data_IF_281352169287
#
_entry.id   IF_281352169287
#
_cell.length_a   1.000
_cell.length_b   1.000
_cell.length_c   1.000
_cell.angle_alpha   90.00
_cell.angle_beta   90.00
_cell.angle_gamma   90.00
#
_symmetry.space_group_name_H-M   'P 1'
#
loop_
_entity.id
_entity.type
_entity.pdbx_description
1 polymer ?
#
# COMPACT_ATOMS: atom_id res chain seq x y z
N UNK A 1 59.19 -13.09 -102.24
CA UNK A 1 59.19 -13.63 -100.92
C UNK A 1 59.70 -12.53 -99.78
N UNK A 2 58.90 -11.77 -99.62
CA UNK A 2 58.88 -10.15 -98.61
C UNK A 2 57.51 -10.12 -97.89
N UNK A 3 56.29 -10.43 -98.41
CA UNK A 3 55.15 -10.30 -97.64
C UNK A 3 54.07 -10.51 -96.79
N UNK A 4 54.88 -12.10 -96.43
CA UNK A 4 54.38 -12.67 -95.30
C UNK A 4 55.22 -13.06 -94.48
N UNK A 5 56.33 -12.29 -94.36
CA UNK A 5 57.22 -12.49 -93.09
C UNK A 5 57.22 -11.38 -92.20
N UNK A 6 56.70 -9.89 -93.05
CA UNK A 6 56.41 -9.10 -92.14
C UNK A 6 54.85 -9.10 -91.63
N UNK A 7 53.85 -9.60 -92.22
CA UNK A 7 52.49 -9.73 -91.43
C UNK A 7 52.67 -10.98 -90.22
N UNK A 8 53.62 -11.86 -90.15
CA UNK A 8 54.24 -12.66 -89.10
C UNK A 8 54.48 -11.86 -88.08
N UNK A 9 55.54 -11.06 -88.23
CA UNK A 9 56.51 -10.44 -87.26
C UNK A 9 55.63 -9.42 -86.62
N UNK A 10 54.70 -9.02 -87.09
CA UNK A 10 53.23 -8.09 -86.44
C UNK A 10 52.41 -8.61 -85.71
N UNK A 11 52.12 -9.92 -85.98
CA UNK A 11 51.41 -10.33 -85.18
C UNK A 11 51.89 -11.39 -84.34
N UNK A 12 53.05 -11.24 -84.19
CA UNK A 12 54.12 -12.12 -82.82
C UNK A 12 54.64 -10.79 -81.77
N UNK A 13 54.51 -9.22 -82.39
CA UNK A 13 54.75 -8.27 -81.62
C UNK A 13 53.37 -7.84 -80.82
N UNK A 14 52.50 -8.32 -81.90
CA UNK A 14 50.46 -8.01 -81.02
C UNK A 14 50.42 -8.73 -79.87
N UNK A 15 50.92 -10.29 -79.68
CA UNK A 15 50.63 -11.24 -79.05
C UNK A 15 51.54 -10.92 -78.11
N UNK A 16 52.90 -10.40 -78.36
CA UNK A 16 54.03 -10.07 -77.32
C UNK A 16 53.48 -8.81 -76.19
N UNK A 17 53.05 -8.09 -76.84
CA UNK A 17 52.42 -7.11 -76.24
C UNK A 17 50.83 -7.17 -75.09
N UNK A 18 50.08 -7.94 -75.95
CA UNK A 18 48.68 -8.16 -75.00
C UNK A 18 49.09 -9.14 -73.71
N UNK A 19 50.17 -9.67 -73.83
CA UNK A 19 51.10 -11.05 -72.96
C UNK A 19 51.45 -10.11 -71.86
N UNK A 20 52.39 -8.96 -72.40
CA UNK A 20 53.08 -7.79 -71.57
C UNK A 20 52.21 -6.77 -70.94
N UNK A 21 51.04 -6.80 -71.38
CA UNK A 21 49.86 -5.84 -70.77
C UNK A 21 48.98 -6.50 -69.58
N UNK A 22 49.03 -7.80 -69.91
CA UNK A 22 48.31 -9.04 -69.28
C UNK A 22 49.06 -9.26 -67.85
N UNK A 23 50.19 -9.25 -67.87
CA UNK A 23 51.26 -9.41 -66.77
C UNK A 23 51.22 -8.06 -66.18
N UNK A 24 51.16 -7.04 -66.79
CA UNK A 24 51.41 -5.91 -66.07
C UNK A 24 49.86 -5.91 -65.36
N UNK A 25 49.00 -5.91 -65.77
CA UNK A 25 47.40 -5.99 -65.10
C UNK A 25 47.73 -7.19 -63.98
N UNK A 26 48.25 -7.97 -64.59
CA UNK A 26 48.22 -9.23 -63.06
C UNK A 26 49.26 -8.77 -61.95
N UNK A 27 50.04 -8.00 -62.23
CA UNK A 27 51.23 -7.51 -61.30
C UNK A 27 50.49 -6.00 -60.76
N UNK A 28 49.76 -5.23 -61.59
CA UNK A 28 49.32 -4.06 -60.96
C UNK A 28 47.62 -4.38 -60.24
N UNK A 29 47.40 -5.80 -59.75
CA UNK A 29 46.43 -5.88 -59.30
C UNK A 29 46.73 -5.53 -57.69
N UNK A 30 46.59 -4.35 -57.36
CA UNK A 30 46.85 -4.34 -56.06
C UNK A 30 45.80 -4.94 -55.15
N UNK A 31 46.45 -6.05 -54.45
CA UNK A 31 45.54 -6.35 -53.51
C UNK A 31 45.38 -5.32 -52.52
N UNK A 32 43.76 -5.08 -52.33
CA UNK A 32 43.13 -4.37 -51.33
C UNK A 32 43.51 -5.39 -50.45
N UNK A 33 44.42 -4.06 -49.91
CA UNK A 33 44.57 -4.54 -48.02
C UNK A 33 43.33 -4.05 -47.22
N UNK A 34 42.36 -4.89 -47.01
CA UNK A 34 41.31 -5.09 -46.41
C UNK A 34 41.85 -4.83 -45.36
N UNK A 35 42.04 -3.31 -44.52
CA UNK A 35 42.21 -2.27 -43.35
C UNK A 35 41.48 -3.08 -42.28
N UNK A 36 41.45 -4.65 -41.70
CA UNK A 36 40.63 -4.80 -40.47
C UNK A 36 40.29 -3.54 -39.88
N UNK A 37 38.84 -3.49 -40.16
CA UNK A 37 38.25 -2.22 -38.81
C UNK A 37 38.67 -2.55 -37.60
N UNK A 38 39.19 -1.72 -36.91
CA UNK A 38 38.87 -1.89 -35.74
C UNK A 38 38.19 -2.43 -34.58
N UNK A 39 38.85 -3.65 -34.02
CA UNK A 39 37.56 -4.52 -33.36
C UNK A 39 36.42 -3.37 -32.27
N UNK A 40 35.52 -3.31 -32.60
CA UNK A 40 34.62 -2.63 -31.56
C UNK A 40 35.09 -2.41 -30.11
N UNK A 41 35.18 -1.09 -29.32
CA UNK A 41 34.98 -1.25 -27.99
C UNK A 41 33.94 -1.58 -27.38
N UNK A 42 33.66 -2.68 -26.62
CA UNK A 42 33.02 -2.90 -26.00
C UNK A 42 32.82 -2.78 -24.28
N UNK A 43 32.21 -2.52 -23.48
CA UNK A 43 32.17 -2.26 -21.64
C UNK A 43 31.59 -3.50 -21.43
N UNK A 44 32.12 -4.33 -20.68
CA UNK A 44 32.14 -5.65 -20.34
C UNK A 44 32.17 -5.49 -18.61
N UNK A 45 30.87 -6.15 -18.06
CA UNK A 45 30.62 -6.46 -16.54
C UNK A 45 30.68 -8.07 -15.87
N UNK A 46 31.04 -8.56 -14.77
CA UNK A 46 30.62 -9.54 -14.18
C UNK A 46 29.36 -9.24 -13.87
N UNK A 47 28.36 -10.71 -13.14
CA UNK A 47 27.28 -10.54 -12.99
C UNK A 47 27.52 -10.43 -11.39
N UNK A 48 26.82 -9.22 -10.78
CA UNK A 48 26.78 -8.91 -9.56
C UNK A 48 26.04 -10.40 -8.53
N UNK A 49 26.25 -10.85 -7.28
CA UNK A 49 25.12 -11.29 -5.96
C UNK A 49 24.65 -10.63 -5.79
N UNK A 50 23.33 -10.32 -5.89
CA UNK A 50 22.43 -9.71 -4.86
C UNK A 50 21.40 -10.02 -4.46
N UNK A 51 21.31 -9.88 -2.68
CA UNK A 51 20.08 -10.82 -2.22
C UNK A 51 18.51 -9.75 -2.82
N UNK A 52 17.98 -11.09 -3.30
CA UNK A 52 16.18 -10.34 -4.05
C UNK A 52 15.37 -11.20 -3.94
N UNK A 53 14.47 -10.93 -3.47
CA UNK A 53 12.92 -11.52 -3.44
C UNK A 53 12.16 -11.30 -5.01
N UNK A 54 11.62 -12.17 -5.08
CA UNK A 54 10.27 -12.15 -5.88
C UNK A 54 9.10 -11.89 -5.54
N UNK A 55 8.61 -10.61 -6.11
CA UNK A 55 7.51 -10.01 -5.67
C UNK A 55 6.03 -9.99 -6.37
N UNK A 56 5.10 -10.32 -5.80
CA UNK A 56 3.80 -9.27 -6.68
C UNK A 56 3.60 -7.93 -6.88
N UNK A 57 3.17 -7.61 -7.53
CA UNK A 57 2.98 -6.20 -7.37
C UNK A 57 2.10 -5.65 -8.14
N UNK A 58 0.73 -4.60 -7.42
CA UNK A 58 -0.59 -4.53 -7.30
C UNK A 58 -0.82 -2.67 -7.08
N UNK A 59 -1.81 -2.62 -7.84
CA UNK A 59 -2.45 -1.11 -7.36
C UNK A 59 -3.73 -1.17 -6.06
N UNK A 60 -3.18 -0.06 -5.63
CA UNK A 60 -4.39 -0.58 -4.41
C UNK A 60 -4.69 0.89 -3.83
N UNK A 61 -5.80 1.06 -3.40
CA UNK A 61 -5.73 2.26 -2.79
C UNK A 61 -6.17 1.85 -0.66
N UNK A 62 -5.27 3.23 -0.31
CA UNK A 62 -5.42 3.97 0.99
C UNK A 62 -6.90 4.16 1.82
N UNK A 63 -7.16 3.67 2.90
CA UNK A 63 -8.37 4.03 3.24
C UNK A 63 -8.41 4.44 4.90
N UNK A 64 -9.18 4.92 5.50
CA UNK A 64 -8.73 5.24 6.78
C UNK A 64 -9.41 4.36 7.94
N UNK A 65 -8.37 4.02 8.86
CA UNK A 65 -8.78 3.05 9.98
C UNK A 65 -10.13 2.60 10.05
N UNK A 66 -10.39 3.60 10.78
CA UNK A 66 -12.20 4.04 10.83
C UNK A 66 -12.54 5.44 10.81
N UNK A 67 -13.70 5.77 10.12
CA UNK A 67 -14.19 6.59 9.65
C UNK A 67 -15.77 6.89 10.50
N UNK A 68 -15.72 7.85 10.51
CA UNK A 68 -17.25 8.00 11.42
C UNK A 68 -17.73 9.41 11.07
N UNK A 69 -18.99 9.12 10.42
CA UNK A 69 -20.07 10.75 10.41
C UNK A 69 -20.63 11.41 11.81
N UNK A 70 -19.79 12.30 12.13
CA UNK A 70 -20.72 12.82 13.25
C UNK A 70 -22.24 13.52 13.22
N UNK A 71 -22.96 12.90 13.68
CA UNK A 71 -24.41 13.70 13.61
C UNK A 71 -24.81 13.42 14.63
N UNK A 72 -25.91 14.93 14.84
CA UNK A 72 -26.85 15.16 15.94
C UNK A 72 -27.64 14.53 16.21
N UNK A 73 -28.05 13.58 17.54
CA UNK A 73 -28.43 12.90 17.92
C UNK A 73 -30.02 13.38 18.46
N UNK A 74 -29.47 15.07 19.30
CA UNK A 74 -30.63 15.68 19.60
C UNK A 74 -30.85 16.92 18.63
N UNK A 75 -32.46 17.16 19.07
CA UNK A 75 -32.75 18.52 17.95
C UNK A 75 -32.39 19.56 19.06
N UNK A 76 -31.77 20.42 18.50
CA UNK A 76 -31.22 21.74 18.91
C UNK A 76 -30.72 22.90 18.14
N UNK A 77 -30.55 23.86 18.88
CA UNK A 77 -29.93 25.09 17.89
C UNK A 77 -27.74 24.76 18.14
N UNK A 78 -27.02 24.76 17.13
CA UNK A 78 -25.76 24.67 17.05
C UNK A 78 -25.33 25.76 17.84
N UNK A 79 -24.77 25.67 19.15
CA UNK A 79 -24.07 27.16 19.52
C UNK A 79 -22.52 26.83 19.41
N UNK A 80 -22.33 25.80 19.44
CA UNK A 80 -20.55 26.56 19.58
C UNK A 80 -19.86 25.11 18.23
N UNK A 81 -19.03 25.36 18.26
CA UNK A 81 -17.75 24.91 17.07
C UNK A 81 -16.51 24.95 18.12
N UNK A 82 -15.52 23.67 17.78
CA UNK A 82 -14.75 23.78 19.02
C UNK A 82 -13.26 23.40 18.52
N UNK A 83 -13.58 23.21 17.24
CA UNK A 83 -11.82 22.78 16.74
C UNK A 83 -12.12 24.02 15.80
N UNK A 84 -10.93 23.49 15.00
CA UNK A 84 -10.17 23.69 13.40
C UNK A 84 -10.66 22.93 12.61
N UNK A 85 -11.34 23.26 11.16
CA UNK A 85 -11.22 22.69 10.14
C UNK A 85 -10.13 21.84 9.76
N UNK A 86 -10.26 20.69 9.21
CA UNK A 86 -9.10 20.16 9.03
C UNK A 86 -7.54 19.35 10.15
N UNK A 87 -7.80 20.03 11.38
CA UNK A 87 -6.96 19.51 12.34
C UNK A 87 -6.96 18.09 12.72
N UNK A 88 -6.20 18.01 13.37
CA UNK A 88 -6.29 16.46 14.37
C UNK A 88 -7.35 16.61 15.80
N UNK A 89 -7.68 16.08 15.98
CA UNK A 89 -8.64 16.08 17.53
C UNK A 89 -8.17 14.57 18.18
N UNK A 90 -8.34 14.75 19.45
CA UNK A 90 -8.37 13.52 20.25
C UNK A 90 -9.54 12.99 20.81
N UNK A 91 -10.01 11.65 20.98
CA UNK A 91 -11.11 11.37 21.77
C UNK A 91 -11.20 12.10 22.66
N UNK A 92 -12.64 11.77 23.35
CA UNK A 92 -13.69 12.35 23.89
C UNK A 92 -13.14 14.13 23.96
N UNK A 93 -12.42 14.93 22.87
CA UNK A 93 -12.33 15.97 22.75
C UNK A 93 -14.02 16.27 22.22
N UNK A 94 -14.12 17.63 22.91
CA UNK A 94 -15.77 18.45 22.53
C UNK A 94 -15.57 18.91 21.11
N UNK A 95 -16.51 18.93 20.44
CA UNK A 95 -16.22 19.68 19.10
C UNK A 95 -17.58 20.07 18.57
N UNK A 96 -18.25 20.10 18.86
CA UNK A 96 -19.41 20.97 18.94
C UNK A 96 -20.86 20.85 20.08
N UNK A 97 -21.04 21.75 20.41
CA UNK A 97 -22.16 22.16 21.40
C UNK A 97 -23.72 22.78 20.94
N UNK A 98 -24.51 21.58 21.06
CA UNK A 98 -26.05 21.53 20.73
C UNK A 98 -26.80 22.25 22.05
N UNK A 99 -27.49 23.34 22.01
CA UNK A 99 -28.05 23.66 22.66
C UNK A 99 -28.10 23.19 24.26
N UNK A 100 -27.64 23.34 25.24
CA UNK A 100 -27.60 22.51 26.34
C UNK A 100 -28.65 22.58 27.67
N UNK A 101 -28.99 24.19 27.23
CA UNK A 101 -29.87 24.75 28.64
C UNK A 101 -30.87 23.91 28.87
N UNK A 102 -31.91 23.92 27.87
CA UNK A 102 -33.60 23.08 27.90
C UNK A 102 -33.02 21.39 28.03
N UNK A 103 -31.84 20.91 27.80
CA UNK A 103 -31.78 19.35 28.32
C UNK A 103 -31.40 19.52 29.84
N UNK A 104 -30.54 20.49 29.99
CA UNK A 104 -29.97 21.18 31.24
C UNK A 104 -30.77 20.69 32.63
N UNK A 105 -32.07 21.81 32.45
CA UNK A 105 -33.24 22.19 33.04
C UNK A 105 -33.99 20.85 32.83
N UNK A 106 -34.38 19.91 32.18
CA UNK A 106 -34.76 18.68 31.95
C UNK A 106 -34.03 17.51 33.46
N UNK A 107 -33.07 17.39 33.06
CA UNK A 107 -32.30 16.61 33.97
C UNK A 107 -32.22 17.33 35.46
N UNK A 108 -32.85 18.49 35.50
CA UNK A 108 -32.54 19.18 37.19
C UNK A 108 -33.58 18.30 37.34
N UNK A 109 -34.66 18.37 36.65
CA UNK A 109 -36.10 18.52 37.09
C UNK A 109 -36.56 16.56 37.44
N UNK A 110 -35.89 15.98 36.21
CA UNK A 110 -35.62 14.69 36.97
C UNK A 110 -34.84 14.30 37.85
N UNK A 111 -33.65 14.37 38.31
CA UNK A 111 -32.87 14.91 39.54
C UNK A 111 -33.82 15.36 40.61
N UNK A 112 -34.67 16.20 40.66
CA UNK A 112 -35.58 17.06 41.74
C UNK A 112 -36.72 15.63 42.11
N UNK A 113 -37.37 14.95 41.04
CA UNK A 113 -38.56 13.80 41.05
C UNK A 113 -37.69 12.72 41.89
N UNK A 114 -36.65 12.51 41.46
CA UNK A 114 -35.69 11.55 42.48
C UNK A 114 -35.36 11.45 43.86
N UNK A 115 -35.21 13.27 44.22
CA UNK A 115 -35.31 13.09 45.97
C UNK A 115 -36.65 13.30 46.20
N UNK A 116 -37.88 13.75 45.62
CA UNK A 116 -39.17 13.65 45.90
C UNK A 116 -39.31 12.30 46.43
N UNK A 117 -39.08 11.56 45.01
CA UNK A 117 -39.53 9.96 45.19
C UNK A 117 -38.78 9.00 46.51
N UNK A 118 -37.48 9.22 46.88
CA UNK A 118 -36.97 9.16 47.53
C UNK A 118 -37.15 9.44 49.29
N UNK A 119 -37.55 10.80 49.23
CA UNK A 119 -37.96 10.91 50.95
C UNK A 119 -39.74 10.13 51.07
N UNK A 120 -40.67 10.29 50.17
CA UNK A 120 -41.32 9.49 50.17
C UNK A 120 -41.77 7.85 50.61
N UNK A 121 -40.46 6.79 49.76
CA UNK A 121 -40.31 5.77 50.00
C UNK A 121 -39.42 5.82 51.71
N UNK A 122 -38.58 6.50 52.04
CA UNK A 122 -37.86 6.36 53.41
C UNK A 122 -39.38 6.91 54.26
N UNK A 123 -40.44 7.78 54.28
CA UNK A 123 -41.66 7.82 54.72
C UNK A 123 -42.15 6.41 54.78
N UNK A 124 -42.66 6.00 53.94
CA UNK A 124 -43.70 4.61 53.64
C UNK A 124 -42.93 3.53 54.54
N UNK A 125 -41.34 3.26 54.17
CA UNK A 125 -40.27 2.44 54.79
C UNK A 125 -40.64 2.05 56.12
N UNK A 126 -40.01 3.50 56.68
CA UNK A 126 -40.72 3.58 58.44
C UNK A 126 -41.53 3.36 59.07
N UNK A 127 -42.76 3.84 58.05
CA UNK A 127 -44.06 3.52 58.60
C UNK A 127 -44.65 1.63 58.42
N UNK A 128 -44.14 1.13 57.66
CA UNK A 128 -44.17 -0.39 57.26
C UNK A 128 -43.24 -0.74 58.46
N UNK A 129 -42.63 -0.23 58.70
CA UNK A 129 -41.52 -1.06 60.03
C UNK A 129 -42.10 -0.64 61.48
N UNK A 130 -42.50 0.34 61.17
CA UNK A 130 -43.19 0.81 62.76
C UNK A 130 -44.63 0.10 62.84
N UNK A 131 -45.72 -0.35 61.59
CA UNK A 131 -46.48 -0.86 61.78
C UNK A 131 -46.69 -2.52 62.11
N UNK A 132 -45.13 -3.07 61.56
CA UNK A 132 -44.62 -4.78 61.87
C UNK A 132 -44.37 -4.43 63.25
N UNK A 133 -43.98 -3.75 63.65
CA UNK A 133 -43.51 -3.84 65.39
C UNK A 133 -44.83 -3.62 65.91
N UNK A 134 -45.44 -2.46 65.81
CA UNK A 134 -46.87 -2.36 66.78
C UNK A 134 -47.90 -4.07 66.78
N UNK A 135 -48.03 -4.34 65.27
CA UNK A 135 -48.36 -5.83 65.34
C UNK A 135 -47.87 -7.12 66.48
N UNK A 136 -46.72 -6.99 66.23
CA UNK A 136 -45.81 -8.01 67.56
C UNK A 136 -46.84 -7.46 68.76
N UNK A 137 -46.84 -6.31 68.99
CA UNK A 137 -47.12 -5.42 69.93
C UNK A 137 -48.80 -6.32 70.51
N UNK A 138 -49.54 -6.59 69.49
CA UNK A 138 -50.61 -6.39 69.61
C UNK A 138 -51.82 -5.43 69.33
N UNK A 139 -50.89 -4.21 68.71
CA UNK A 139 -51.35 -2.65 68.96
C UNK A 139 -51.96 -2.52 67.68
N UNK A 140 -51.86 -2.92 66.72
CA UNK A 140 -52.30 -2.92 65.15
C UNK A 140 -52.77 -4.54 64.22
N UNK A 141 -53.21 -3.66 63.55
CA UNK A 141 -54.19 -5.53 62.59
C UNK A 141 -53.30 -5.57 61.12
N UNK A 142 -53.16 -7.46 61.23
CA UNK A 142 -52.44 -7.91 60.20
C UNK A 142 -52.43 -7.04 58.65
N UNK A 143 -54.06 -6.40 58.38
CA UNK A 143 -54.16 -5.74 57.00
C UNK A 143 -53.43 -4.58 57.16
N UNK A 144 -53.19 -3.76 58.14
CA UNK A 144 -52.39 -2.20 58.04
C UNK A 144 -51.04 -3.00 57.77
N UNK A 145 -50.31 -3.99 58.71
CA UNK A 145 -48.78 -4.07 58.15
C UNK A 145 -48.98 -4.35 56.75
N UNK A 146 -49.69 -5.53 56.28
CA UNK A 146 -49.89 -5.80 54.68
C UNK A 146 -49.90 -4.08 53.63
N UNK A 147 -50.72 -3.62 53.98
CA UNK A 147 -51.08 -2.38 53.56
C UNK A 147 -49.85 -1.39 53.50
N UNK A 148 -49.24 -1.11 54.61
CA UNK A 148 -47.97 -0.10 54.54
C UNK A 148 -46.73 -0.99 54.15
N UNK A 149 -46.63 -2.74 54.26
CA UNK A 149 -45.61 -2.98 53.19
C UNK A 149 -45.86 -3.04 51.47
N UNK A 150 -47.25 -2.95 51.22
CA UNK A 150 -47.44 -2.66 49.87
C UNK A 150 -47.04 -1.89 49.39
N UNK A 151 -47.75 -0.38 50.16
CA UNK A 151 -47.09 0.95 49.87
C UNK A 151 -45.03 1.41 49.97
N UNK A 152 -44.70 0.76 50.78
CA UNK A 152 -43.12 0.57 50.87
C UNK A 152 -42.76 0.00 49.57
N UNK A 153 -43.42 -0.99 48.77
CA UNK A 153 -42.58 -2.09 48.13
C UNK A 153 -43.49 -0.56 46.31
N UNK A 154 -44.30 -0.21 46.62
CA UNK A 154 -44.96 0.84 45.93
C UNK A 154 -44.06 2.17 45.67
N UNK A 155 -43.56 2.58 46.73
CA UNK A 155 -42.87 3.64 46.91
C UNK A 155 -41.59 3.23 46.37
N UNK A 156 -41.08 2.36 46.64
CA UNK A 156 -39.42 1.82 46.17
C UNK A 156 -39.73 1.57 44.74
N UNK A 157 -40.83 1.10 43.79
CA UNK A 157 -41.02 0.81 42.66
C UNK A 157 -41.31 2.54 41.57
N UNK A 158 -41.63 3.53 42.38
CA UNK A 158 -41.84 5.13 42.39
C UNK A 158 -40.32 5.20 41.77
N UNK A 159 -38.88 5.13 43.09
CA UNK A 159 -38.15 5.61 43.29
C UNK A 159 -37.27 5.07 41.91
N UNK A 160 -37.29 4.02 41.76
CA UNK A 160 -36.43 3.53 40.64
C UNK A 160 -37.46 4.22 38.98
N UNK A 161 -38.64 4.35 39.09
CA UNK A 161 -38.91 5.03 38.12
C UNK A 161 -38.43 6.41 37.46
N UNK A 162 -38.14 6.85 38.86
CA UNK A 162 -37.83 8.22 38.62
C UNK A 162 -36.43 8.46 38.50
N UNK A 163 -35.80 7.22 39.12
CA UNK A 163 -34.12 7.17 38.29
C UNK A 163 -34.02 6.65 37.27
N UNK A 164 -34.96 6.06 36.42
CA UNK A 164 -34.60 5.52 35.28
C UNK A 164 -34.35 6.88 34.47
N UNK A 165 -36.13 8.36 34.35
CA UNK A 165 -36.44 8.93 34.11
C UNK A 165 -34.60 10.17 33.95
N UNK A 166 -34.12 9.63 35.02
CA UNK A 166 -33.23 11.37 35.41
C UNK A 166 -32.02 10.78 34.18
N UNK A 167 -31.88 8.97 34.52
CA UNK A 167 -30.96 8.69 33.71
C UNK A 167 -31.17 9.00 32.64
N UNK A 168 -32.14 9.25 31.68
CA UNK A 168 -32.85 9.32 30.18
C UNK A 168 -32.51 11.15 29.83
N UNK A 169 -32.70 11.60 31.14
CA UNK A 169 -32.42 13.00 30.62
C UNK A 169 -31.28 13.75 30.88
N UNK A 170 -29.84 12.78 31.58
CA UNK A 170 -29.10 12.99 31.94
C UNK A 170 -28.09 12.30 30.17
N UNK A 171 -28.80 11.15 30.01
CA UNK A 171 -28.04 11.05 28.51
C UNK A 171 -28.43 11.90 27.34
N UNK A 172 -29.76 12.10 27.41
CA UNK A 172 -29.70 13.43 26.66
C UNK A 172 -28.99 14.88 26.49
N UNK A 173 -28.95 15.16 27.61
CA UNK A 173 -27.84 16.22 28.16
C UNK A 173 -26.47 15.83 27.51
N UNK A 174 -26.21 14.43 27.88
CA UNK A 174 -24.95 14.20 27.50
C UNK A 174 -24.64 14.88 25.88
N UNK A 175 -25.41 14.46 25.15
CA UNK A 175 -25.59 14.45 23.57
C UNK A 175 -25.78 15.73 22.99
N UNK A 176 -25.61 16.87 23.79
CA UNK A 176 -25.55 18.22 23.45
C UNK A 176 -24.21 18.48 23.34
N UNK A 177 -22.99 17.89 23.97
CA UNK A 177 -21.86 18.11 23.69
C UNK A 177 -21.17 16.43 23.20
N UNK A 178 -21.46 16.91 21.60
CA UNK A 178 -20.66 16.13 20.17
C UNK A 178 -18.63 15.83 20.86
N UNK A 179 -18.77 14.78 21.00
CA UNK A 179 -17.62 14.58 21.64
C UNK A 179 -16.83 13.70 20.52
N UNK A 180 -15.55 13.37 20.23
CA UNK A 180 -14.88 12.97 18.98
C UNK A 180 -14.52 11.12 19.97
N UNK A 181 -15.53 10.38 18.96
CA UNK A 181 -14.80 8.92 19.33
C UNK A 181 -13.77 8.09 19.29
N UNK A 182 -13.08 8.86 18.60
CA UNK A 182 -11.90 8.52 18.43
C UNK A 182 -10.10 9.46 18.11
N UNK A 183 -8.73 9.42 18.32
CA UNK A 183 -8.00 10.62 17.67
C UNK A 183 -8.03 10.18 16.44
N UNK A 184 -8.05 11.29 15.43
CA UNK A 184 -8.29 11.10 14.22
C UNK A 184 -8.23 12.90 13.53
N UNK A 185 -8.43 12.65 12.05
CA UNK A 185 -8.43 13.91 11.63
C UNK A 185 -9.59 14.57 11.49
N UNK A 186 -10.23 15.22 11.65
CA UNK A 186 -11.21 16.02 11.29
C UNK A 186 -11.50 16.62 10.52
N UNK A 187 -12.66 16.44 9.45
CA UNK A 187 -12.92 17.15 8.48
C UNK A 187 -13.41 18.84 8.08
N UNK A 188 -14.16 19.15 7.39
CA UNK A 188 -14.77 20.38 7.93
C UNK A 188 -15.92 20.38 8.35
N UNK A 189 -16.67 21.29 9.28
CA UNK A 189 -17.57 21.30 9.50
C UNK A 189 -19.00 21.67 8.65
N UNK A 190 -20.08 21.06 8.22
CA UNK A 190 -21.03 20.95 7.40
C UNK A 190 -22.69 22.05 7.75
N UNK A 191 -22.20 22.53 8.95
CA UNK A 191 -23.27 23.54 9.73
C UNK A 191 -22.57 24.28 10.55
N UNK A 192 -23.28 25.42 10.04
CA UNK A 192 -23.00 26.74 10.92
C UNK A 192 -23.92 27.09 12.24
N UNK A 193 -22.78 27.33 13.28
CA UNK A 193 -23.40 28.16 14.63
C UNK A 193 -24.90 28.59 14.10
N UNK A 194 -25.72 28.31 14.94
CA UNK A 194 -26.94 29.07 14.71
C UNK A 194 -28.00 28.57 13.63
N UNK A 195 -27.71 27.20 13.35
CA UNK A 195 -28.55 26.50 12.21
C UNK A 195 -29.49 25.13 13.35
N UNK A 196 -30.63 25.25 13.11
CA UNK A 196 -31.17 23.90 13.77
C UNK A 196 -30.80 22.52 13.48
N UNK A 197 -30.36 21.65 14.16
CA UNK A 197 -29.46 20.10 14.17
C UNK A 197 -30.43 19.42 14.25
N UNK A 198 -30.61 18.16 14.09
CA UNK A 198 -31.41 17.17 14.75
C UNK A 198 -33.09 16.55 14.63
N UNK A 199 -33.39 17.42 13.61
CA UNK A 199 -35.08 17.76 13.30
C UNK A 199 -35.49 16.69 12.55
N UNK A 200 -35.83 15.71 12.89
CA UNK A 200 -36.40 14.62 11.97
C UNK A 200 -35.45 14.03 11.29
N UNK A 201 -34.29 14.19 10.76
CA UNK A 201 -33.35 13.63 10.13
C UNK A 201 -31.98 13.92 11.00
N UNK A 202 -31.20 12.42 10.63
CA UNK A 202 -29.84 12.82 11.46
C UNK A 202 -28.99 13.56 10.30
N UNK A 203 -28.54 14.83 10.88
CA UNK A 203 -27.81 16.16 10.27
C UNK A 203 -26.01 15.60 10.69
N UNK A 204 -25.64 15.61 9.73
CA UNK A 204 -24.45 15.04 9.27
C UNK A 204 -23.47 16.65 10.10
N UNK A 205 -22.35 16.85 10.77
CA UNK A 205 -21.86 18.22 11.33
C UNK A 205 -20.29 17.82 10.71
N UNK A 206 -19.75 16.76 10.82
CA UNK A 206 -18.03 16.61 10.40
C UNK A 206 -18.11 14.96 10.21
N UNK A 207 -17.09 15.15 9.71
CA UNK A 207 -16.52 13.52 9.11
C UNK A 207 -14.83 13.74 10.20
N UNK A 208 -14.92 12.41 10.57
CA UNK A 208 -13.74 12.47 11.33
C UNK A 208 -13.35 10.78 10.81
N UNK A 209 -11.55 10.95 10.60
CA UNK A 209 -11.39 9.96 10.12
C UNK A 209 -9.54 9.52 11.11
N UNK A 210 -9.52 8.13 11.23
CA UNK A 210 -8.56 7.57 11.91
C UNK A 210 -7.35 7.79 11.19
N UNK A 211 -6.13 8.57 10.76
CA UNK A 211 -5.12 8.02 9.87
C UNK A 211 -3.94 7.49 9.88
N UNK A 212 -3.81 7.37 11.48
CA UNK A 212 -2.40 6.16 11.62
C UNK A 212 -3.13 5.07 12.87
N UNK A 213 -2.92 4.05 12.51
CA UNK A 213 -2.31 3.55 11.05
C UNK A 213 -3.94 3.55 10.07
N UNK A 214 -3.16 3.55 9.03
CA UNK A 214 -3.89 2.93 7.55
C UNK A 214 -4.20 1.54 6.88
N UNK A 215 -5.43 1.68 6.29
CA UNK A 215 -5.77 0.35 5.96
C UNK A 215 -5.73 0.63 4.37
N UNK A 216 -4.87 -0.56 3.58
CA UNK A 216 -4.53 -1.04 2.24
C UNK A 216 -5.33 -1.62 1.66
N UNK A 217 -6.00 -1.38 0.58
CA UNK A 217 -7.10 -2.65 -0.48
C UNK A 217 -6.30 -2.73 -1.61
N UNK A 218 -6.12 -3.89 -1.80
CA UNK A 218 -5.92 -4.21 -3.13
C UNK A 218 -6.65 -5.16 -3.38
N UNK A 219 -6.74 -5.75 -4.87
CA UNK A 219 -7.21 -7.17 -5.49
C UNK A 219 -6.19 -7.64 -6.04
N UNK A 220 -6.18 -9.53 -6.33
CA UNK A 220 -5.39 -10.12 -6.96
C UNK A 220 -5.99 -10.83 -7.45
N UNK A 221 -5.43 -11.40 -8.97
CA UNK A 221 -5.92 -12.15 -9.33
C UNK A 221 -5.88 -14.08 -9.19
N UNK A 222 -6.69 -14.52 -9.89
CA UNK A 222 -6.63 -16.27 -9.42
C UNK A 222 -5.05 -16.62 -9.64
N UNK A 223 -4.66 -16.33 -10.22
CA UNK A 223 -3.39 -16.91 -10.97
C UNK A 223 -2.37 -16.24 -9.87
N UNK A 224 -2.20 -15.23 -9.32
CA UNK A 224 -1.38 -14.32 -8.14
C UNK A 224 -1.96 -14.95 -6.81
N UNK A 225 -3.03 -15.17 -6.87
CA UNK A 225 -3.47 -15.46 -5.43
C UNK A 225 -2.95 -17.22 -5.00
N UNK A 226 -2.76 -17.66 -5.98
CA UNK A 226 -2.84 -19.39 -6.29
C UNK A 226 -1.12 -19.11 -6.09
N UNK A 227 -0.25 -18.03 -7.10
CA UNK A 227 1.22 -18.02 -6.65
C UNK A 227 1.88 -17.50 -4.80
N UNK A 228 0.48 -16.79 -4.31
CA UNK A 228 1.11 -16.32 -2.94
C UNK A 228 1.14 -17.39 -2.05
N UNK A 229 -0.67 -18.42 -2.63
CA UNK A 229 -0.73 -19.39 -1.63
C UNK A 229 0.31 -20.84 -1.54
N UNK A 230 0.79 -20.88 -2.91
CA UNK A 230 2.03 -22.01 -2.84
C UNK A 230 3.27 -21.34 -2.34
N UNK A 231 3.47 -20.12 -2.19
CA UNK A 231 4.60 -19.16 -1.89
C UNK A 231 4.25 -19.20 -0.04
N UNK A 232 3.38 -19.12 0.20
CA UNK A 232 3.16 -19.19 1.96
C UNK A 232 3.20 -20.32 2.70
N UNK A 233 2.92 -21.64 1.80
CA UNK A 233 2.71 -22.97 2.06
C UNK A 233 4.42 -23.60 2.17
N UNK A 234 5.09 -23.22 1.08
CA UNK A 234 6.40 -23.56 1.05
C UNK A 234 7.52 -22.94 2.15
N UNK A 235 7.13 -21.84 2.41
CA UNK A 235 7.32 -21.18 3.92
C UNK A 235 6.90 -21.67 5.11
N UNK A 236 5.77 -22.27 5.37
CA UNK A 236 5.33 -22.79 6.50
C UNK A 236 4.29 -22.31 7.28
N UNK A 237 3.74 -20.54 6.33
CA UNK A 237 2.60 -20.28 7.01
C UNK A 237 1.34 -21.18 7.51
N UNK A 238 0.54 -21.18 8.26
CA UNK A 238 -0.45 -21.62 8.15
C UNK A 238 -1.59 -20.34 7.82
N UNK A 239 -3.14 -20.71 7.14
CA UNK A 239 -4.17 -19.77 6.87
C UNK A 239 -3.85 -18.76 8.22
N UNK A 240 -4.08 -19.16 9.43
CA UNK A 240 -4.53 -18.06 10.69
C UNK A 240 -3.07 -16.92 11.29
N UNK A 241 -2.24 -17.56 10.06
CA UNK A 241 -0.23 -16.20 10.03
C UNK A 241 -0.37 -15.29 9.31
N UNK A 242 -1.92 -14.76 8.40
CA UNK A 242 -1.73 -13.83 7.49
C UNK A 242 -1.18 -12.49 7.98
N UNK A 243 -1.04 -12.24 9.34
CA UNK A 243 -0.82 -11.60 9.27
C UNK A 243 0.77 -11.50 10.00
N UNK A 244 1.75 -12.24 9.56
CA UNK A 244 2.75 -12.05 9.32
C UNK A 244 3.42 -12.03 8.06
N UNK A 245 2.71 -11.96 6.91
CA UNK A 245 3.07 -11.53 5.75
C UNK A 245 3.35 -10.01 5.62
N UNK A 246 4.37 -9.83 5.52
CA UNK A 246 4.81 -8.10 5.16
C UNK A 246 4.56 -7.66 3.59
N UNK A 247 3.68 -6.44 3.94
CA UNK A 247 3.63 -6.05 2.59
C UNK A 247 4.16 -4.46 2.52
N UNK A 248 5.06 -3.73 1.51
CA UNK A 248 5.35 -3.15 0.80
C UNK A 248 4.77 -2.11 0.14
N UNK A 249 4.27 -0.92 0.13
CA UNK A 249 3.48 0.37 -0.23
C UNK A 249 4.53 1.41 -0.55
N UNK A 250 4.21 2.25 -1.99
CA UNK A 250 5.08 3.25 -2.10
C UNK A 250 4.05 3.96 -2.88
N UNK A 251 4.09 5.10 -2.65
CA UNK A 251 3.27 6.65 -3.69
C UNK A 251 3.80 6.69 -4.99
N UNK A 252 3.44 6.61 -5.54
CA UNK A 252 3.66 7.18 -7.35
C UNK A 252 4.93 8.01 -7.75
N UNK A 253 5.52 8.71 -6.77
CA UNK A 253 6.62 9.57 -6.49
C UNK A 253 8.09 9.02 -5.73
N UNK A 254 7.22 7.70 -5.20
CA UNK A 254 8.46 7.26 -4.08
C UNK A 254 9.36 6.34 -5.07
N UNK A 255 10.80 6.63 -5.06
CA UNK A 255 11.71 5.96 -5.53
C UNK A 255 11.55 4.48 -4.33
N UNK A 256 11.39 3.01 -4.82
CA UNK A 256 11.24 1.85 -4.15
C UNK A 256 10.27 1.70 -3.31
N UNK A 257 10.12 0.96 -1.80
CA UNK A 257 8.83 0.70 -1.11
C UNK A 257 9.21 0.94 -0.02
N UNK A 258 9.30 2.42 0.59
CA UNK A 258 9.33 2.88 1.94
C UNK A 258 8.45 2.91 2.93
N UNK A 259 7.30 2.50 2.54
CA UNK A 259 5.97 1.98 3.71
C UNK A 259 5.97 0.69 4.15
N UNK A 260 6.04 -0.41 5.41
CA UNK A 260 6.33 -1.89 5.49
C UNK A 260 4.92 -1.34 6.01
N UNK A 261 3.95 -2.76 6.19
CA UNK A 261 2.90 -3.10 6.53
C UNK A 261 2.61 -3.91 6.91
N UNK A 262 1.90 -4.84 7.43
CA UNK A 262 1.03 -6.75 7.30
C UNK A 262 -0.29 -6.33 6.87
N UNK A 263 0.10 -7.97 5.79
CA UNK A 263 -1.32 -8.17 5.59
C UNK A 263 -2.29 -8.68 6.64
N UNK A 264 -3.79 -8.28 7.01
CA UNK A 264 -4.88 -8.37 7.86
C UNK A 264 -5.75 -8.85 7.59
N UNK A 265 -6.29 -8.60 6.24
CA UNK A 265 -7.56 -9.20 5.90
C UNK A 265 -7.25 -9.90 4.46
N UNK A 266 -7.83 -11.66 4.59
CA UNK A 266 -8.22 -11.53 3.51
C UNK A 266 -9.56 -12.39 2.84
N UNK A 267 -10.39 -11.88 1.65
CA UNK A 267 -11.58 -12.10 0.94
C UNK A 267 -11.89 -13.58 1.04
N UNK A 268 -13.43 -14.00 1.40
CA UNK A 268 -13.58 -15.36 1.96
C UNK A 268 -13.84 -16.01 -0.01
N UNK A 269 -13.92 -15.84 -0.56
CA UNK A 269 -14.13 -15.47 -2.14
C UNK A 269 -13.65 -14.90 -2.79
N UNK A 270 -13.36 -15.12 -4.71
CA UNK A 270 -12.93 -14.28 -5.66
C UNK A 270 -14.60 -13.88 -5.93
N UNK A 271 -14.52 -12.45 -6.70
CA UNK A 271 -15.51 -11.82 -6.94
C UNK A 271 -15.52 -12.34 -8.48
N UNK A 272 -17.13 -13.18 -8.46
CA UNK A 272 -16.83 -13.71 -9.71
C UNK A 272 -17.67 -13.20 -11.00
N UNK A 273 -17.32 -10.83 -10.93
CA UNK A 273 -17.70 -10.33 -12.09
C UNK A 273 -16.05 -10.24 -12.40
N UNK A 274 -14.89 -9.98 -12.07
CA UNK A 274 -13.81 -9.63 -12.34
C UNK A 274 -12.64 -10.72 -11.74
N UNK A 275 -13.20 -11.48 -11.02
CA UNK A 275 -11.84 -13.03 -10.80
C UNK A 275 -10.67 -12.50 -9.95
N UNK A 276 -11.33 -11.41 -9.43
CA UNK A 276 -10.27 -11.14 -8.42
C UNK A 276 -10.69 -11.13 -6.91
N UNK A 277 -9.46 -11.38 -5.41
CA UNK A 277 -9.63 -11.29 -4.52
C UNK A 277 -9.56 -10.34 -4.12
N UNK A 278 -10.19 -9.69 -3.09
CA UNK A 278 -9.82 -8.89 -2.25
C UNK A 278 -9.01 -9.01 -0.81
N UNK A 279 -7.90 -8.44 -0.89
CA UNK A 279 -6.94 -8.36 0.66
C UNK A 279 -7.19 -6.61 1.18
N UNK A 280 -6.54 -7.04 2.46
CA UNK A 280 -6.20 -5.65 3.12
C UNK A 280 -4.62 -5.79 3.71
N UNK A 281 -4.29 -4.91 3.66
CA UNK A 281 -2.96 -4.71 4.64
C UNK A 281 -3.30 -3.46 5.43
N UNK A 282 -2.60 -3.56 6.45
CA UNK A 282 -2.31 -2.81 8.00
C UNK A 282 -0.91 -1.79 7.34
N UNK A 283 -1.04 -0.38 7.58
CA UNK A 283 0.09 0.42 7.83
C UNK A 283 0.41 0.90 8.78
N UNK A 284 0.92 1.35 9.46
CA UNK A 284 1.27 2.67 10.47
C UNK A 284 2.03 3.49 9.55
N UNK A 285 1.01 4.63 9.81
CA UNK A 285 0.89 5.89 9.16
C UNK A 285 1.66 7.28 10.02
N UNK A 286 3.05 6.54 10.29
CA UNK A 286 3.40 7.74 11.80
C UNK A 286 3.85 9.19 10.86
N UNK A 287 3.81 10.14 11.24
CA UNK A 287 3.85 11.79 10.69
C UNK A 287 2.93 11.97 9.44
N UNK A 288 2.23 10.61 9.37
CA UNK A 288 0.83 11.23 8.31
C UNK A 288 1.23 11.15 6.78
N UNK A 289 2.11 10.82 6.34
CA UNK A 289 2.73 10.57 4.63
C UNK A 289 1.94 10.22 3.78
N UNK A 290 1.04 9.16 4.48
CA UNK A 290 -0.01 8.15 3.41
C UNK A 290 -1.34 9.46 3.84
N UNK A 291 -1.96 9.80 2.67
CA UNK A 291 -3.32 10.08 3.13
C UNK A 291 -4.43 9.09 2.51
N UNK A 292 -6.40 8.96 3.43
CA UNK A 292 -6.54 8.30 2.77
C UNK A 292 -7.06 8.31 1.44
N UNK A 293 -7.15 7.81 0.83
CA UNK A 293 -8.34 7.93 -0.54
C UNK A 293 -6.88 7.57 -1.96
N UNK A 294 -5.69 7.81 -1.55
CA UNK A 294 -4.72 7.78 -2.41
C UNK A 294 -4.78 6.24 -3.28
N UNK A 295 -4.12 6.70 -4.16
CA UNK A 295 -3.68 5.66 -4.92
C UNK A 295 -1.84 5.16 -4.83
N UNK A 296 -2.39 3.75 -4.16
CA UNK A 296 -0.40 3.15 -4.50
C UNK A 296 -0.08 1.88 -4.64
N UNK A 297 1.11 1.66 -5.20
CA UNK A 297 2.00 0.45 -5.30
C UNK A 297 2.19 -0.48 -4.06
N UNK A 298 1.64 -1.67 -4.28
CA UNK A 298 1.22 -2.61 -3.42
C UNK A 298 2.24 -3.77 -3.31
N UNK A 299 3.41 -4.63 -3.16
CA UNK A 299 4.37 -5.12 -2.93
C UNK A 299 4.39 -6.64 -1.92
N UNK A 300 3.73 -7.33 -2.52
CA UNK A 300 4.10 -9.27 -1.61
C UNK A 300 5.06 -9.87 -1.66
N UNK A 301 5.99 -10.12 -1.04
CA UNK A 301 7.26 -11.02 -0.97
C UNK A 301 6.38 -12.27 -1.57
N UNK A 302 6.98 -13.27 -2.58
CA UNK A 302 7.05 -14.42 -2.74
C UNK A 302 7.67 -15.18 -2.52
N UNK A 303 9.18 -15.28 -2.22
CA UNK A 303 10.15 -15.61 -1.64
C UNK A 303 10.84 -14.92 -0.79
N UNK A 304 11.74 -15.98 0.29
CA UNK A 304 12.49 -14.93 0.90
C UNK A 304 13.89 -14.13 -0.14
N UNK A 305 14.45 -13.79 0.45
CA UNK A 305 15.73 -12.57 0.06
C UNK A 305 16.34 -13.99 -0.30
N UNK A 306 16.99 -13.96 -1.34
CA UNK A 306 17.94 -15.07 -1.74
C UNK A 306 18.98 -14.80 -2.68
N UNK A 307 20.15 -15.22 -2.24
CA UNK A 307 21.53 -14.40 -3.57
C UNK A 307 20.86 -14.61 -5.01
N UNK A 308 21.28 -13.60 -6.37
CA UNK A 308 20.87 -14.25 -7.17
C UNK A 308 21.90 -13.42 -7.90
N UNK A 309 22.08 -13.78 -9.07
CA UNK A 309 23.20 -13.14 -10.03
C UNK A 309 22.65 -12.25 -10.56
N UNK A 310 22.74 -10.87 -10.56
CA UNK A 310 22.03 -9.58 -11.28
C UNK A 310 22.74 -8.65 -12.43
N UNK A 311 22.42 -8.37 -13.17
CA UNK A 311 22.71 -7.74 -14.57
C UNK A 311 21.96 -6.30 -14.71
N UNK A 312 23.03 -5.06 -15.24
CA UNK A 312 21.76 -3.81 -15.35
C UNK A 312 21.11 -4.51 -16.11
N UNK A 313 19.38 -3.60 -16.04
CA UNK A 313 18.63 -4.15 -16.99
C UNK A 313 19.10 -3.56 -18.59
N UNK A 314 19.35 -2.00 -18.76
CA UNK A 314 19.52 -2.29 -20.10
C UNK A 314 20.31 -3.17 -20.69
N UNK A 315 20.98 -4.20 -20.20
CA UNK A 315 22.06 -5.11 -21.05
C UNK A 315 21.13 -5.84 -21.58
N UNK A 316 19.99 -6.00 -21.17
CA UNK A 316 19.04 -6.91 -21.56
C UNK A 316 18.58 -6.50 -22.86
N UNK A 317 18.45 -7.83 -23.74
CA UNK A 317 18.22 -7.70 -25.35
C UNK A 317 16.49 -8.65 -25.72
N UNK A 318 16.26 -7.50 -26.70
CA UNK A 318 14.90 -8.51 -26.33
C UNK A 318 14.63 -8.83 -27.92
N UNK A 319 14.11 -10.03 -28.43
CA UNK A 319 13.92 -10.38 -29.79
C UNK A 319 12.70 -11.40 -29.83
N UNK A 320 12.28 -12.07 -31.25
CA UNK A 320 10.78 -12.72 -30.90
C UNK A 320 10.79 -13.87 -30.49
N UNK A 321 12.21 -14.20 -29.82
CA UNK A 321 12.11 -15.54 -29.26
C UNK A 321 12.19 -15.40 -27.63
N UNK A 322 12.37 -13.89 -26.72
CA UNK A 322 12.62 -14.21 -25.79
C UNK A 322 13.85 -12.88 -25.49
N UNK A 323 13.86 -13.06 -24.17
CA UNK A 323 15.20 -12.09 -23.55
C UNK A 323 16.49 -12.72 -23.82
N UNK A 324 17.24 -11.58 -23.73
CA UNK A 324 18.66 -12.55 -23.86
C UNK A 324 19.69 -11.45 -23.73
N UNK A 325 21.02 -11.95 -23.62
CA UNK A 325 22.40 -11.21 -22.95
C UNK A 325 23.52 -11.55 -24.00
N UNK A 326 23.91 -10.40 -24.62
CA UNK A 326 25.02 -10.47 -24.85
C UNK A 326 26.68 -10.20 -24.21
N UNK A 327 27.52 -11.49 -24.49
CA UNK A 327 28.58 -12.40 -23.21
C UNK A 327 29.82 -12.05 -24.56
N UNK A 328 30.58 -11.98 -23.59
CA UNK A 328 32.26 -11.98 -24.88
C UNK A 328 32.74 -13.42 -23.94
N UNK A 329 33.09 -14.44 -25.13
CA UNK A 329 34.09 -15.79 -24.82
C UNK A 329 35.81 -15.28 -24.28
N UNK A 330 36.01 -16.22 -24.29
CA UNK A 330 37.45 -16.09 -24.31
C UNK A 330 38.52 -15.59 -24.74
N UNK A 331 37.79 -15.97 -26.29
CA UNK A 331 38.28 -15.37 -27.66
C UNK A 331 38.23 -14.39 -28.22
N UNK A 332 37.07 -13.34 -27.28
CA UNK A 332 36.65 -12.14 -27.59
C UNK A 332 35.88 -11.90 -29.08
N UNK A 333 35.06 -13.27 -28.50
CA UNK A 333 33.94 -13.21 -29.84
C UNK A 333 32.38 -12.90 -28.78
N UNK A 334 31.16 -12.40 -29.39
CA UNK A 334 30.12 -11.73 -29.13
C UNK A 334 29.32 -13.16 -29.28
N UNK A 335 28.89 -13.55 -28.29
CA UNK A 335 27.79 -14.59 -28.02
C UNK A 335 26.15 -14.29 -27.29
N UNK A 336 25.13 -14.39 -28.30
CA UNK A 336 24.07 -14.53 -27.35
C UNK A 336 23.79 -15.26 -26.76
N UNK A 337 22.95 -15.57 -25.39
CA UNK A 337 22.63 -16.47 -24.54
C UNK A 337 20.96 -15.96 -24.14
N UNK A 338 20.43 -16.51 -24.09
CA UNK A 338 19.34 -16.76 -23.76
C UNK A 338 18.75 -17.07 -21.75
N UNK A 339 18.23 -16.10 -21.40
CA UNK A 339 18.32 -15.63 -19.95
C UNK A 339 16.72 -15.96 -19.56
N UNK A 340 16.39 -16.34 -18.71
CA UNK A 340 14.93 -16.65 -17.44
C UNK A 340 15.50 -15.37 -16.62
N UNK A 341 14.61 -14.22 -16.81
CA UNK A 341 14.45 -12.97 -16.56
C UNK A 341 14.01 -13.45 -14.57
N UNK A 342 14.39 -12.68 -13.46
CA UNK A 342 13.67 -12.70 -12.15
C UNK A 342 13.18 -11.25 -12.14
N UNK A 343 12.88 -10.93 -10.81
CA UNK A 343 13.15 -9.42 -10.23
C UNK A 343 13.84 -8.07 -10.70
N UNK A 344 13.17 -7.35 -10.77
CA UNK A 344 13.94 -6.11 -10.95
C UNK A 344 14.13 -5.21 -9.60
N UNK A 345 15.14 -4.52 -9.21
CA UNK A 345 15.52 -3.90 -8.36
C UNK A 345 16.11 -3.70 -7.94
N UNK A 346 16.33 -1.83 -8.23
CA UNK A 346 17.40 -1.04 -7.65
C UNK A 346 17.98 -0.28 -9.48
N UNK A 347 17.37 -1.03 -10.40
CA UNK A 347 18.09 -1.37 -11.89
C UNK A 347 18.43 -2.38 -12.52
N UNK A 348 18.74 -3.26 -11.50
CA UNK A 348 19.10 -4.15 -11.51
C UNK A 348 18.57 -5.31 -11.76
N UNK A 349 18.41 -6.44 -13.02
CA UNK A 349 17.36 -7.61 -13.07
C UNK A 349 18.32 -8.88 -12.20
N UNK A 350 17.49 -9.51 -11.32
CA UNK A 350 18.02 -10.95 -11.38
C UNK A 350 18.15 -12.11 -12.53
N UNK A 351 18.99 -12.54 -12.69
CA UNK A 351 18.68 -14.22 -13.95
C UNK A 351 18.48 -15.07 -12.99
N UNK A 352 17.38 -16.15 -13.21
CA UNK A 352 16.93 -17.22 -12.57
C UNK A 352 18.02 -18.13 -13.18
N UNK A 353 18.04 -18.24 -14.65
CA UNK A 353 18.85 -19.31 -15.52
C UNK A 353 19.99 -18.68 -16.74
N UNK A 354 20.69 -19.37 -17.13
CA UNK A 354 21.63 -18.66 -18.15
C UNK A 354 22.62 -17.80 -18.31
N UNK A 355 23.02 -17.64 -17.26
CA UNK A 355 24.78 -17.26 -16.91
C UNK A 355 25.17 -17.80 -15.70
N UNK A 356 26.60 -17.30 -15.54
CA UNK A 356 27.72 -17.95 -14.68
C UNK A 356 27.95 -16.77 -13.75
N UNK A 357 28.95 -16.19 -12.82
CA UNK A 357 29.22 -15.60 -12.08
C UNK A 357 30.39 -14.91 -12.63
N UNK A 358 31.25 -15.74 -13.66
CA UNK A 358 32.42 -15.57 -14.44
C UNK A 358 32.46 -15.18 -15.84
N UNK A 359 31.14 -14.91 -16.16
CA UNK A 359 30.65 -14.35 -17.91
C UNK A 359 30.91 -13.20 -17.50
N UNK A 360 31.18 -12.54 -19.11
CA UNK A 360 31.36 -11.08 -18.98
C UNK A 360 30.15 -10.83 -20.31
N UNK A 361 29.47 -10.07 -19.17
CA UNK A 361 28.23 -9.13 -19.93
C UNK A 361 28.59 -7.79 -20.62
N UNK A 362 28.14 -7.89 -21.86
CA UNK A 362 28.42 -6.21 -22.33
C UNK A 362 27.08 -5.42 -21.78
N UNK A 363 27.58 -4.29 -21.42
CA UNK A 363 26.72 -3.54 -20.30
C UNK A 363 26.74 -2.17 -21.60
N UNK A 364 27.65 -1.87 -22.36
CA UNK A 364 27.96 -0.84 -23.29
C UNK A 364 28.24 -0.91 -24.41
N UNK A 365 28.31 -0.54 -25.61
CA UNK A 365 28.87 -0.62 -26.52
C UNK A 365 28.00 -1.44 -27.43
N UNK A 366 26.32 -2.13 -26.97
CA UNK A 366 25.34 -2.79 -27.57
C UNK A 366 25.17 -3.25 -28.62
N UNK A 367 25.17 -1.65 -29.67
CA UNK A 367 24.98 -1.48 -30.39
C UNK A 367 25.87 -2.48 -32.11
N UNK A 368 27.25 -1.69 -31.13
CA UNK A 368 28.80 -2.33 -32.05
C UNK A 368 28.82 -4.42 -31.88
N UNK A 369 28.07 -4.71 -30.96
CA UNK A 369 28.60 -5.96 -30.28
C UNK A 369 27.34 -6.88 -30.81
N UNK A 370 27.76 -7.30 -32.72
CA UNK A 370 27.16 -8.23 -33.14
C UNK A 370 27.14 -9.67 -32.66
N UNK A 371 26.28 -10.99 -32.71
CA UNK A 371 26.74 -11.86 -32.59
C UNK A 371 27.89 -12.90 -33.52
N UNK A 372 29.28 -13.59 -33.04
CA UNK A 372 29.80 -13.94 -34.16
C UNK A 372 31.11 -13.25 -34.42
N UNK A 373 30.73 -11.67 -33.96
CA UNK A 373 32.07 -10.64 -34.44
C UNK A 373 32.92 -10.85 -33.30
N UNK A 374 34.20 -10.33 -33.32
CA UNK A 374 35.26 -10.32 -32.23
C UNK A 374 35.03 -8.65 -32.03
N UNK A 375 35.00 -8.38 -30.83
CA UNK A 375 35.27 -7.18 -30.05
C UNK A 375 36.17 -7.45 -29.26
N UNK A 376 36.64 -5.92 -28.64
CA UNK A 376 37.87 -5.63 -27.71
C UNK A 376 37.37 -5.10 -26.54
N UNK A 377 37.03 -6.11 -25.28
CA UNK A 377 36.07 -6.06 -24.29
C UNK A 377 37.19 -4.85 -23.30
N UNK A 378 36.23 -4.06 -22.46
CA UNK A 378 37.09 -3.23 -21.53
C UNK A 378 36.21 -3.54 -20.28
N UNK A 379 36.78 -4.08 -19.00
CA UNK A 379 35.89 -4.02 -18.11
C UNK A 379 36.04 -2.78 -17.50
N UNK A 380 34.37 -2.79 -16.97
CA UNK A 380 33.94 -1.38 -16.40
C UNK A 380 34.46 -1.32 -15.11
N UNK A 381 35.19 -0.47 -14.53
CA UNK A 381 36.24 0.19 -13.10
C UNK A 381 35.49 1.34 -12.56
N UNK A 382 34.84 0.40 -11.70
CA UNK A 382 33.73 1.37 -10.78
C UNK A 382 34.76 2.75 -10.56
N UNK A 383 34.40 3.94 -11.24
CA UNK A 383 35.22 5.45 -10.78
C UNK A 383 33.72 5.75 -10.51
N UNK A 384 33.76 6.13 -8.80
CA UNK A 384 33.06 6.41 -8.44
C UNK A 384 32.90 8.24 -8.93
N UNK A 385 31.94 8.70 -9.96
CA UNK A 385 31.39 10.27 -10.40
C UNK A 385 31.30 10.70 -9.18
N UNK A 386 32.31 11.34 -8.45
CA UNK A 386 31.87 12.52 -7.41
C UNK A 386 31.07 13.34 -8.90
N UNK A 387 29.90 13.68 -8.59
CA UNK A 387 28.87 14.58 -9.36
C UNK A 387 29.95 16.41 -8.71
N UNK A 388 30.48 17.16 -8.80
CA UNK A 388 31.25 18.42 -8.64
C UNK A 388 29.70 19.27 -8.27
N UNK A 389 29.60 19.65 -7.17
CA UNK A 389 28.43 20.55 -7.19
C UNK A 389 29.01 21.93 -7.41
N UNK A 390 28.82 22.02 -8.67
CA UNK A 390 29.56 23.58 -9.37
C UNK A 390 28.23 24.61 -8.94
N UNK A 391 28.44 25.51 -8.60
CA UNK A 391 27.80 27.19 -8.38
C UNK A 391 26.53 27.29 -8.89
#
# INVERSE_FOLDING_TARGET
MTSEKKVNLVKIAAITLVILLLIYLITHHKTSNTQALPTPVVIVKKPESMEMAEYITQTGNTVAFNSVNLVARIEGYLDAIKFTDGTFVKKDQELFVIEPQPYYEKLVEAESSVISRKATYEYTKIEAARQKQMYKENATSLKNVEKWAAQAEASKAEVAKAEANAKVAAINYSYTHVLAPFDGRIGRHLIDVGNLVGNGKATELATIEQVDPLYVYFNLNELDLIRIRDAARARGFKPSEINQIPVYVRMQNEAGFPHEGKLDFVNTGLNSSTGTMQFRALLPNKNYPLLPGLFVQVRIPLTKKIPHLTVPDTAIQYDQIGPYLLLVNKDNYVESRRVVLGSLEQGKRAIIKGIDAEDKIIVDGLQNATPGNQVNPKIETNSSTQVSAGK
#
